data_IF_980032923154
#
_entry.id   IF_980032923154
#
_cell.length_a   1.000
_cell.length_b   1.000
_cell.length_c   1.000
_cell.angle_alpha   90.00
_cell.angle_beta   90.00
_cell.angle_gamma   90.00
#
_symmetry.space_group_name_H-M   'P 1'
#
loop_
_entity.id
_entity.type
_entity.pdbx_description
1 polymer ?
#
# COMPACT_ATOMS: atom_id res chain seq x y z
N UNK A 1 0.85 6.31 -25.63
CA UNK A 1 1.19 7.47 -24.97
C UNK A 1 2.83 7.96 -25.06
N UNK A 2 2.86 9.02 -25.44
CA UNK A 2 4.25 9.25 -26.13
C UNK A 2 5.37 9.26 -24.66
N UNK A 3 6.61 8.92 -24.88
CA UNK A 3 7.50 8.20 -24.53
C UNK A 3 8.05 9.04 -23.45
N UNK A 4 8.63 10.27 -23.51
CA UNK A 4 8.57 11.47 -22.87
C UNK A 4 7.64 11.60 -21.63
N UNK A 5 6.14 11.33 -21.59
CA UNK A 5 5.35 10.89 -20.72
C UNK A 5 4.89 9.52 -20.07
N UNK A 6 5.95 8.56 -19.96
CA UNK A 6 5.98 7.71 -19.39
C UNK A 6 6.31 7.57 -17.75
N UNK A 7 5.72 7.30 -17.35
CA UNK A 7 6.26 7.40 -15.79
C UNK A 7 5.99 8.48 -14.96
N UNK A 8 4.92 9.37 -15.73
CA UNK A 8 4.89 11.07 -15.63
C UNK A 8 3.63 11.09 -14.78
N UNK A 9 3.54 12.20 -13.97
CA UNK A 9 2.27 12.32 -13.29
C UNK A 9 1.10 12.87 -14.68
N UNK A 10 1.81 13.80 -15.36
CA UNK A 10 1.13 14.04 -16.99
C UNK A 10 0.55 12.92 -18.22
N UNK A 11 1.63 12.21 -17.88
CA UNK A 11 1.65 10.52 -18.27
C UNK A 11 -0.03 10.25 -17.89
N UNK A 12 -0.15 9.95 -16.74
CA UNK A 12 -1.33 9.51 -15.94
C UNK A 12 -2.53 10.31 -16.38
N UNK A 13 -2.55 11.61 -16.38
CA UNK A 13 -3.40 12.43 -17.39
C UNK A 13 -3.54 12.50 -18.65
N UNK A 14 -2.67 11.80 -18.95
CA UNK A 14 -3.17 12.07 -20.50
C UNK A 14 -4.31 10.91 -21.20
N UNK A 15 -4.96 11.98 -21.79
CA UNK A 15 -6.25 11.56 -22.90
C UNK A 15 -6.22 9.43 -22.59
N UNK A 16 -5.58 9.13 -23.61
CA UNK A 16 -4.90 7.86 -23.87
C UNK A 16 -5.06 7.08 -22.67
N UNK A 17 -4.50 7.17 -21.21
CA UNK A 17 -4.65 6.68 -20.17
C UNK A 17 -5.80 6.54 -19.68
N UNK A 18 -6.56 8.03 -19.49
CA UNK A 18 -7.65 8.28 -19.07
C UNK A 18 -8.99 7.26 -19.86
N UNK A 19 -9.04 7.46 -20.69
CA UNK A 19 -9.56 6.63 -21.74
C UNK A 19 -9.38 5.34 -21.59
N UNK A 20 -8.26 4.56 -21.66
CA UNK A 20 -8.34 2.93 -21.06
C UNK A 20 -8.50 2.55 -19.80
N UNK A 21 -8.49 3.27 -18.30
CA UNK A 21 -8.88 3.15 -17.03
C UNK A 21 -10.25 3.57 -17.22
N UNK A 22 -10.76 4.45 -17.92
CA UNK A 22 -12.42 4.65 -18.14
C UNK A 22 -12.88 3.16 -18.95
N UNK A 23 -12.06 2.49 -19.47
CA UNK A 23 -12.43 1.22 -20.28
C UNK A 23 -12.86 -0.22 -19.43
N UNK A 24 -11.89 -0.07 -18.40
CA UNK A 24 -11.78 -0.84 -17.21
C UNK A 24 -13.10 -0.87 -16.36
N UNK A 25 -13.67 0.51 -16.75
CA UNK A 25 -15.14 0.07 -15.67
C UNK A 25 -14.81 0.70 -14.30
N UNK A 26 -13.40 1.24 -13.43
CA UNK A 26 -12.99 1.65 -12.34
C UNK A 26 -13.66 2.73 -12.30
N UNK A 27 -13.92 3.20 -10.81
CA UNK A 27 -14.54 4.56 -10.06
C UNK A 27 -13.50 4.85 -9.64
N UNK A 28 -12.28 4.35 -8.96
CA UNK A 28 -11.75 5.10 -7.88
C UNK A 28 -9.71 4.35 -8.64
N UNK A 29 -8.86 5.72 -8.34
CA UNK A 29 -7.19 4.85 -8.65
C UNK A 29 -6.67 5.16 -7.29
N UNK A 30 -5.92 3.83 -7.00
CA UNK A 30 -4.94 4.44 -5.59
C UNK A 30 -4.23 3.93 -6.23
N UNK A 31 -3.40 4.86 -5.95
CA UNK A 31 -1.92 5.56 -5.94
C UNK A 31 -1.03 5.03 -5.16
N UNK A 32 0.43 4.21 -5.39
CA UNK A 32 1.35 4.22 -4.71
C UNK A 32 1.73 5.69 -4.19
N UNK A 33 2.91 5.53 -3.25
CA UNK A 33 3.41 7.05 -2.50
C UNK A 33 3.41 7.38 -3.10
N UNK A 34 3.24 9.10 -3.44
CA UNK A 34 3.73 10.55 -4.10
C UNK A 34 4.38 11.39 -3.88
N UNK A 35 4.67 10.99 -2.14
CA UNK A 35 5.24 12.16 -1.67
C UNK A 35 7.01 11.98 -1.72
N UNK A 36 7.51 13.17 -2.04
CA UNK A 36 9.16 13.13 -2.07
C UNK A 36 10.10 12.00 -0.86
N UNK A 37 10.36 11.54 -2.13
CA UNK A 37 11.15 10.14 -1.25
C UNK A 37 12.86 9.98 -2.05
N UNK A 38 13.39 9.33 -0.57
CA UNK A 38 14.85 9.34 -0.93
C UNK A 38 15.02 7.59 -1.01
N UNK A 39 16.01 7.11 -2.52
CA UNK A 39 16.27 6.21 -2.15
C UNK A 39 17.27 5.49 -1.03
N UNK A 40 17.23 4.49 -0.79
CA UNK A 40 17.74 3.79 0.57
C UNK A 40 19.10 3.14 0.24
N UNK A 41 19.86 3.19 1.10
CA UNK A 41 22.01 3.15 0.80
C UNK A 41 21.99 1.56 0.10
N UNK A 42 21.32 0.94 0.47
CA UNK A 42 21.48 -0.65 0.20
C UNK A 42 20.71 -0.38 -1.66
N UNK A 43 19.51 0.32 -1.99
CA UNK A 43 19.40 0.32 -3.51
C UNK A 43 20.35 1.56 -4.16
N UNK A 44 20.97 2.32 -3.23
CA UNK A 44 22.23 3.13 -4.31
C UNK A 44 23.61 2.48 -4.21
N UNK A 45 23.84 1.27 -3.30
CA UNK A 45 24.98 0.30 -3.13
C UNK A 45 24.91 -0.17 -4.67
N UNK A 46 23.97 -0.91 -5.20
CA UNK A 46 23.57 -1.85 -6.06
C UNK A 46 23.29 -0.66 -7.35
N UNK A 47 23.23 0.57 -7.40
CA UNK A 47 23.10 1.64 -8.61
C UNK A 47 21.67 1.50 -8.77
N UNK A 48 20.56 0.86 -8.18
CA UNK A 48 19.12 0.99 -7.87
C UNK A 48 18.85 2.25 -7.46
N UNK A 49 16.85 2.52 -7.74
CA UNK A 49 16.42 3.54 -6.89
C UNK A 49 15.20 2.31 -6.57
N UNK A 50 14.61 3.19 -5.42
CA UNK A 50 13.02 2.91 -5.01
C UNK A 50 12.08 3.33 -6.28
N UNK A 51 11.15 2.23 -6.42
CA UNK A 51 10.51 2.12 -7.39
C UNK A 51 9.12 2.27 -7.15
N UNK A 52 8.60 2.11 -5.92
CA UNK A 52 7.30 2.09 -4.77
C UNK A 52 7.05 2.92 -4.57
N UNK A 53 7.99 4.01 -3.95
CA UNK A 53 7.75 5.72 -3.20
C UNK A 53 8.06 4.94 -1.81
N UNK A 54 7.92 3.84 -1.03
CA UNK A 54 7.43 3.75 0.41
C UNK A 54 9.05 4.23 0.99
N UNK A 55 9.52 5.13 0.88
CA UNK A 55 10.87 5.46 1.63
C UNK A 55 10.46 7.34 1.56
N UNK A 56 10.01 7.72 2.19
CA UNK A 56 9.42 9.16 2.72
C UNK A 56 10.61 9.97 3.09
N UNK A 57 10.52 10.91 2.36
CA UNK A 57 11.59 12.20 3.06
C UNK A 57 10.84 13.51 3.27
N UNK A 58 10.03 13.32 2.23
CA UNK A 58 9.01 15.31 2.81
C UNK A 58 7.59 14.62 2.41
N UNK A 59 6.70 14.94 3.79
CA UNK A 59 4.92 14.27 3.59
C UNK A 59 5.02 15.36 2.99
N UNK A 60 5.15 16.84 2.47
CA UNK A 60 4.36 18.02 2.35
C UNK A 60 4.85 18.46 0.68
N UNK A 61 5.46 17.08 -0.33
CA UNK A 61 6.13 17.99 -1.04
C UNK A 61 5.96 15.98 -2.11
N UNK A 62 5.25 16.66 -3.28
CA UNK A 62 5.36 15.34 -4.38
C UNK A 62 6.80 15.27 -4.86
N UNK A 63 6.74 13.29 -5.28
CA UNK A 63 8.09 13.32 -5.42
C UNK A 63 8.47 14.13 -7.16
N UNK A 64 9.93 14.70 -6.89
CA UNK A 64 9.70 15.04 -8.25
C UNK A 64 9.93 14.39 -9.79
N UNK A 65 10.92 12.87 -9.13
CA UNK A 65 11.58 12.13 -10.53
C UNK A 65 10.25 12.32 -10.93
N UNK A 66 8.62 11.65 -10.70
CA UNK A 66 7.60 11.60 -11.26
C UNK A 66 6.66 12.38 -12.09
N UNK A 67 7.29 14.00 -12.18
CA UNK A 67 6.87 15.14 -13.01
C UNK A 67 7.96 14.96 -14.21
N UNK A 68 7.33 15.39 -15.55
CA UNK A 68 7.97 15.86 -16.44
C UNK A 68 9.27 16.64 -16.00
N UNK A 69 10.12 16.41 -17.47
CA UNK A 69 11.56 16.78 -17.24
C UNK A 69 11.12 18.72 -17.09
N UNK A 70 10.01 19.36 -18.00
CA UNK A 70 10.03 20.99 -17.79
C UNK A 70 9.22 21.02 -16.46
N UNK A 71 8.44 20.31 -16.12
CA UNK A 71 8.22 20.64 -14.56
C UNK A 71 8.98 20.84 -13.12
N UNK A 72 10.14 19.82 -13.42
CA UNK A 72 11.40 19.49 -12.96
C UNK A 72 11.94 20.69 -12.93
N UNK A 73 12.71 21.33 -14.18
CA UNK A 73 13.54 22.64 -14.52
C UNK A 73 13.12 23.75 -14.30
N UNK A 74 11.18 24.07 -14.15
CA UNK A 74 10.91 24.45 -13.58
C UNK A 74 10.68 24.75 -11.91
N UNK A 75 10.82 23.67 -11.23
CA UNK A 75 11.30 23.51 -9.56
C UNK A 75 10.11 23.04 -9.01
N UNK A 76 9.79 23.02 -7.99
CA UNK A 76 9.05 22.34 -6.91
C UNK A 76 7.17 23.08 -7.24
N UNK A 77 7.42 23.91 -7.54
CA UNK A 77 5.84 24.88 -7.64
C UNK A 77 5.44 23.97 -8.79
N UNK A 78 6.06 24.12 -9.89
CA UNK A 78 5.87 23.50 -11.14
C UNK A 78 5.35 21.69 -11.07
N UNK A 79 5.70 21.11 -10.35
CA UNK A 79 6.16 20.02 -10.77
C UNK A 79 4.48 19.53 -9.20
N UNK A 80 4.38 20.40 -8.15
CA UNK A 80 3.60 20.49 -7.51
C UNK A 80 1.84 20.70 -8.32
N UNK A 81 2.34 21.71 -9.15
CA UNK A 81 1.08 21.71 -10.08
C UNK A 81 0.69 20.85 -11.12
N UNK A 82 1.74 20.22 -11.80
CA UNK A 82 1.65 19.25 -12.30
C UNK A 82 0.53 17.95 -11.99
N UNK A 83 0.87 17.38 -10.18
CA UNK A 83 -0.11 17.00 -9.70
C UNK A 83 -1.16 17.31 -9.30
N UNK A 84 -1.67 18.03 -9.18
CA UNK A 84 -3.20 18.92 -8.94
C UNK A 84 -3.72 19.18 -10.19
N UNK A 85 -3.06 19.70 -11.66
CA UNK A 85 -3.37 18.92 -13.05
C UNK A 85 -3.87 17.82 -13.25
N UNK A 86 -2.66 16.52 -12.67
CA UNK A 86 -3.04 15.37 -12.87
C UNK A 86 -4.30 14.95 -11.78
N UNK A 87 -4.66 14.97 -10.88
CA UNK A 87 -6.11 14.90 -9.83
C UNK A 87 -6.92 15.76 -10.30
N UNK A 88 -7.34 16.80 -10.65
CA UNK A 88 -8.57 17.44 -11.81
C UNK A 88 -8.54 16.39 -12.63
N UNK A 89 -7.96 16.32 -13.68
CA UNK A 89 -8.07 15.16 -14.84
C UNK A 89 -8.30 14.02 -14.44
N UNK A 90 -8.03 13.12 -13.94
CA UNK A 90 -8.72 12.15 -13.10
C UNK A 90 -10.34 12.63 -12.44
N UNK A 91 -10.15 13.56 -11.74
CA UNK A 91 -11.86 13.88 -11.26
C UNK A 91 -12.80 14.42 -12.27
N UNK A 92 -12.32 15.07 -13.45
CA UNK A 92 -12.80 15.39 -15.01
C UNK A 92 -13.68 13.63 -15.45
N UNK A 93 -12.37 12.70 -15.72
CA UNK A 93 -12.44 11.46 -16.07
C UNK A 93 -13.84 11.12 -15.16
N UNK A 94 -13.92 11.17 -14.23
CA UNK A 94 -14.89 10.67 -13.42
C UNK A 94 -14.43 9.76 -12.24
N UNK A 95 -12.60 9.57 -12.14
CA UNK A 95 -12.18 8.95 -10.38
C UNK A 95 -11.92 9.76 -9.30
N UNK A 96 -12.36 9.19 -8.83
CA UNK A 96 -11.86 9.34 -7.01
C UNK A 96 -10.04 8.63 -7.40
N UNK A 97 -9.22 9.91 -6.27
CA UNK A 97 -8.09 9.57 -6.42
C UNK A 97 -7.40 9.36 -5.03
N UNK A 98 -7.28 8.53 -4.24
CA UNK A 98 -7.18 8.08 -3.03
C UNK A 98 -5.37 7.51 -3.50
N UNK A 99 -4.45 8.15 -2.00
CA UNK A 99 -3.01 8.17 -2.02
C UNK A 99 -2.76 7.33 -0.99
N UNK A 100 -1.84 5.97 -1.25
CA UNK A 100 -0.97 5.78 -0.29
C UNK A 100 -0.64 6.29 0.76
N UNK A 101 -0.22 6.48 1.76
CA UNK A 101 0.55 7.33 2.71
C UNK A 101 1.44 6.14 3.68
N UNK A 102 2.77 7.02 3.98
CA UNK A 102 3.71 6.36 4.74
C UNK A 102 4.10 6.86 6.04
N UNK A 103 3.35 6.94 6.90
CA UNK A 103 3.71 7.61 8.09
C UNK A 103 4.10 6.78 9.01
N UNK A 104 4.53 5.27 9.14
CA UNK A 104 5.02 5.05 10.28
C UNK A 104 6.39 4.53 10.01
N UNK A 105 7.04 4.94 8.85
CA UNK A 105 8.26 5.63 8.74
C UNK A 105 9.33 6.60 8.07
N UNK A 106 10.30 6.93 8.13
CA UNK A 106 10.57 7.74 7.01
C UNK A 106 12.08 6.94 6.74
N UNK A 107 12.33 8.02 5.61
CA UNK A 107 13.54 6.77 4.52
C UNK A 107 15.37 7.00 5.04
N UNK A 108 15.42 7.61 6.65
CA UNK A 108 16.32 7.40 7.36
C UNK A 108 16.77 6.19 7.51
N UNK A 109 16.12 5.10 7.64
CA UNK A 109 16.56 3.77 7.79
C UNK A 109 17.18 3.16 9.15
N UNK A 110 17.38 2.59 9.80
CA UNK A 110 18.16 2.00 11.20
C UNK A 110 19.32 2.92 11.57
N UNK A 111 19.74 3.25 12.37
CA UNK A 111 21.07 4.23 13.26
C UNK A 111 21.73 4.54 12.33
N UNK A 112 22.34 3.52 11.60
CA UNK A 112 22.86 4.08 10.31
C UNK A 112 23.26 4.59 9.71
N UNK A 113 21.61 4.85 9.66
CA UNK A 113 21.20 5.53 8.16
C UNK A 113 21.61 7.18 8.38
N UNK A 114 21.07 7.55 7.30
CA UNK A 114 21.27 9.31 6.96
C UNK A 114 20.60 10.01 7.86
N UNK A 115 20.82 11.37 8.04
CA UNK A 115 19.93 12.22 8.93
C UNK A 115 19.99 13.23 7.69
N UNK A 116 18.39 12.88 7.18
CA UNK A 116 17.82 13.86 6.25
C UNK A 116 16.66 14.40 6.65
N UNK A 117 16.16 13.97 7.77
CA UNK A 117 14.36 14.05 7.56
C UNK A 117 14.39 14.78 9.18
N UNK A 118 13.37 14.19 10.21
CA UNK A 118 12.95 13.97 11.30
C UNK A 118 14.46 14.27 12.81
N UNK A 119 15.29 13.30 12.24
CA UNK A 119 16.38 12.72 13.16
C UNK A 119 17.21 13.64 13.63
N UNK A 120 17.86 14.27 12.38
CA UNK A 120 18.45 15.58 12.64
C UNK A 120 17.67 17.04 13.36
N UNK A 121 16.50 17.34 13.64
CA UNK A 121 15.20 17.52 13.94
C UNK A 121 15.33 17.43 15.86
N UNK A 122 14.85 16.46 15.98
CA UNK A 122 14.89 15.54 17.29
C UNK A 122 14.15 13.91 17.30
N UNK A 123 15.54 13.30 17.35
CA UNK A 123 15.63 11.94 17.06
C UNK A 123 14.85 11.46 18.57
N UNK A 124 14.59 12.03 19.72
CA UNK A 124 13.89 11.21 20.64
C UNK A 124 12.38 11.72 20.91
N UNK A 125 11.91 12.66 19.91
CA UNK A 125 10.90 13.09 19.62
C UNK A 125 10.04 12.58 19.00
N UNK A 126 10.56 12.33 17.69
CA UNK A 126 9.73 11.77 16.16
C UNK A 126 10.04 10.07 15.86
N UNK A 127 11.19 9.66 16.67
CA UNK A 127 11.40 7.37 16.71
C UNK A 127 11.22 7.06 17.90
N UNK A 128 10.60 6.20 18.17
CA UNK A 128 10.58 5.29 18.68
C UNK A 128 11.92 4.65 19.31
N UNK A 129 12.25 4.41 20.65
CA UNK A 129 13.40 3.43 21.08
C UNK A 129 12.97 2.68 21.98
N UNK A 130 14.08 1.84 21.90
CA UNK A 130 14.18 0.21 22.55
C UNK A 130 13.97 1.10 24.22
N UNK A 131 13.03 0.84 25.12
CA UNK A 131 13.03 1.45 26.64
C UNK A 131 14.54 0.57 27.28
N UNK A 132 14.59 -0.60 26.92
CA UNK A 132 15.99 -0.55 27.36
C UNK A 132 17.07 -0.25 27.02
N UNK A 133 17.71 0.11 25.15
CA UNK A 133 18.64 1.10 25.25
C UNK A 133 17.92 2.22 24.25
N UNK A 134 18.05 3.45 24.65
CA UNK A 134 17.53 4.56 23.25
C UNK A 134 18.66 4.65 22.67
N UNK A 135 19.56 4.14 22.59
CA UNK A 135 20.74 4.18 21.03
C UNK A 135 20.08 3.28 19.67
N UNK A 136 19.10 2.34 20.38
CA UNK A 136 18.64 1.35 19.29
C UNK A 136 16.75 2.30 19.22
N UNK A 137 16.92 1.87 18.08
CA UNK A 137 15.12 2.39 17.29
C UNK A 137 14.16 0.96 17.78
N UNK A 138 13.27 1.27 17.97
CA UNK A 138 11.96 -0.04 17.48
C UNK A 138 11.89 0.00 15.99
N UNK A 139 11.79 -0.96 15.76
CA UNK A 139 11.70 -1.51 14.41
C UNK A 139 10.43 -2.27 14.24
N UNK A 140 8.86 -2.03 14.33
CA UNK A 140 7.86 -2.27 13.83
C UNK A 140 7.02 -2.69 11.96
N UNK A 141 8.53 -2.47 11.37
CA UNK A 141 8.03 -1.63 9.88
C UNK A 141 9.17 -2.57 9.04
N UNK A 142 9.91 -2.99 9.69
CA UNK A 142 10.99 -3.74 8.46
C UNK A 142 11.90 -3.02 7.99
N UNK A 143 12.06 -1.73 8.15
CA UNK A 143 12.64 -0.19 7.28
C UNK A 143 13.86 0.63 8.85
N UNK A 144 13.74 -0.01 9.54
CA UNK A 144 14.68 0.07 10.16
C UNK A 144 14.29 1.01 11.34
N UNK A 145 13.26 2.54 11.28
CA UNK A 145 12.90 2.75 11.95
C UNK A 145 11.70 2.75 12.29
N UNK A 146 11.17 3.35 13.26
CA UNK A 146 9.17 3.46 13.64
C UNK A 146 8.87 4.89 13.90
N UNK A 147 8.35 5.72 13.22
CA UNK A 147 8.13 7.39 13.66
C UNK A 147 7.08 6.31 15.21
N UNK A 148 7.04 8.06 16.29
CA UNK A 148 6.26 7.59 17.28
C UNK A 148 4.99 8.47 17.79
N UNK A 149 4.12 7.38 16.65
CA UNK A 149 2.83 8.11 17.52
C UNK A 149 2.29 8.02 18.81
N UNK A 150 3.12 8.22 19.44
CA UNK A 150 2.46 9.00 20.96
C UNK A 150 2.57 9.82 21.56
N UNK A 151 4.02 10.66 20.68
CA UNK A 151 4.22 12.20 20.33
C UNK A 151 2.97 12.73 19.66
N UNK A 152 2.58 13.90 20.34
CA UNK A 152 1.26 14.81 20.26
C UNK A 152 1.68 15.67 18.81
N UNK A 153 3.29 15.88 18.69
CA UNK A 153 3.50 16.48 17.74
C UNK A 153 3.33 15.53 16.19
N UNK A 154 4.16 14.60 16.37
CA UNK A 154 3.95 13.46 15.56
C UNK A 154 2.41 13.26 14.76
N UNK A 155 1.54 13.01 15.64
CA UNK A 155 0.09 13.03 15.24
C UNK A 155 -0.23 14.28 14.34
N UNK A 156 -0.26 15.67 15.18
CA UNK A 156 -0.62 17.16 14.14
C UNK A 156 0.48 16.95 13.14
N UNK A 157 1.59 16.54 13.03
CA UNK A 157 2.42 16.68 11.61
C UNK A 157 1.37 15.76 10.90
N UNK A 158 1.09 14.86 10.68
CA UNK A 158 0.60 13.74 9.79
C UNK A 158 -0.63 14.32 9.66
N UNK A 159 -1.49 14.67 10.54
CA UNK A 159 -3.00 15.39 9.99
C UNK A 159 -2.69 16.56 9.39
N UNK A 160 -1.71 17.27 9.58
CA UNK A 160 -1.50 18.33 8.77
C UNK A 160 -0.74 17.95 7.85
N UNK A 161 -0.24 17.11 7.33
CA UNK A 161 0.25 16.33 5.65
C UNK A 161 -0.93 16.04 5.11
N UNK A 162 -2.17 15.11 5.65
CA UNK A 162 -2.87 14.80 4.85
C UNK A 162 -3.84 16.16 4.84
N UNK A 163 -4.16 16.62 5.62
CA UNK A 163 -5.09 17.98 5.07
C UNK A 163 -4.97 18.46 3.97
N UNK A 164 -3.08 18.96 3.90
CA UNK A 164 -3.03 19.43 2.93
C UNK A 164 -3.07 18.92 1.69
N UNK A 165 -2.69 17.58 1.41
CA UNK A 165 -3.04 16.76 0.49
C UNK A 165 -4.11 16.36 0.29
N UNK A 166 -5.61 16.64 0.36
CA UNK A 166 -6.83 16.73 0.87
C UNK A 166 -6.95 17.66 -0.13
N UNK A 167 -7.13 19.18 0.73
CA UNK A 167 -7.35 20.22 0.69
C UNK A 167 -6.50 21.02 -0.43
N UNK A 168 -5.06 20.73 -0.87
CA UNK A 168 -4.76 22.08 -1.77
C UNK A 168 -4.17 20.70 -2.85
N UNK A 169 -3.94 19.65 -2.76
CA UNK A 169 -3.99 18.65 -4.01
C UNK A 169 -5.34 18.27 -4.43
N UNK A 170 -6.10 17.78 -3.98
CA UNK A 170 -7.28 16.82 -3.86
C UNK A 170 -7.60 15.81 -3.83
N UNK A 171 -7.03 15.44 -3.33
CA UNK A 171 -7.10 13.81 -3.00
C UNK A 171 -8.20 13.53 -1.85
N UNK A 172 -8.75 12.62 -2.40
CA UNK A 172 -10.76 11.72 -2.17
C UNK A 172 -10.63 10.94 -1.18
N UNK A 173 -9.07 10.35 -0.57
CA UNK A 173 -8.37 9.08 0.05
C UNK A 173 -7.02 8.34 0.52
N UNK A 174 -7.13 8.22 1.36
CA UNK A 174 -5.81 7.84 2.09
C UNK A 174 -5.61 5.86 2.47
N UNK A 175 -4.55 5.30 1.97
CA UNK A 175 -4.50 4.05 2.37
C UNK A 175 -3.27 4.39 3.44
N UNK A 176 -3.22 3.86 4.18
CA UNK A 176 -2.56 4.08 5.74
C UNK A 176 -1.71 2.64 5.46
N UNK A 177 -0.67 2.55 5.14
CA UNK A 177 0.91 1.84 5.08
C UNK A 177 1.07 1.45 6.56
N UNK A 178 0.99 0.19 7.09
CA UNK A 178 1.32 -0.25 8.12
C UNK A 178 0.87 0.23 8.73
N UNK A 179 -0.69 0.43 8.94
CA UNK A 179 -1.90 1.29 9.88
C UNK A 179 -1.53 0.94 11.02
N UNK A 180 -1.42 -0.40 11.56
CA UNK A 180 -1.20 -0.99 12.81
C UNK A 180 -0.22 -0.39 13.53
N UNK A 181 0.56 0.15 13.16
CA UNK A 181 1.98 0.93 13.84
C UNK A 181 1.82 2.54 13.99
N UNK A 182 0.78 3.00 13.48
CA UNK A 182 -0.03 3.97 13.80
C UNK A 182 -1.01 4.35 14.98
N UNK A 183 -1.37 3.14 15.18
CA UNK A 183 -2.33 2.19 16.33
C UNK A 183 -1.53 1.82 17.53
N UNK A 184 -0.11 1.87 17.85
CA UNK A 184 0.45 1.85 18.89
C UNK A 184 0.49 2.14 20.00
N UNK A 185 0.34 2.13 21.27
CA UNK A 185 0.01 2.16 22.77
C UNK A 185 1.33 1.65 23.54
N UNK A 186 2.35 2.06 24.04
CA UNK A 186 2.93 1.14 25.05
C UNK A 186 3.69 -0.13 23.70
N UNK A 187 3.50 -0.37 22.69
CA UNK A 187 3.58 -1.39 22.06
C UNK A 187 2.26 -2.28 21.80
N UNK A 188 1.51 -2.10 22.32
CA UNK A 188 0.50 -3.19 21.94
C UNK A 188 -0.69 -1.73 20.72
N UNK A 189 -1.54 -2.58 20.11
CA UNK A 189 -2.23 -1.83 19.05
C UNK A 189 -4.01 -1.56 20.02
N UNK A 190 -4.46 -0.45 19.41
CA UNK A 190 -5.76 0.26 20.24
C UNK A 190 -6.63 0.91 19.09
N UNK A 191 -7.22 0.63 18.80
CA UNK A 191 -8.33 1.20 17.88
C UNK A 191 -8.89 2.76 18.48
N UNK A 192 -8.27 3.08 19.69
CA UNK A 192 -8.95 3.72 21.00
C UNK A 192 -7.13 4.64 20.43
N UNK A 193 -6.66 4.96 19.43
CA UNK A 193 -5.68 5.17 19.52
C UNK A 193 -5.34 6.82 19.41
N UNK A 194 -5.31 8.14 19.68
CA UNK A 194 -5.15 9.32 19.61
C UNK A 194 -5.28 9.68 18.09
N UNK A 195 -4.65 9.40 17.39
CA UNK A 195 -4.17 9.35 15.87
C UNK A 195 -5.85 8.92 15.24
N UNK A 196 -6.14 7.87 15.63
CA UNK A 196 -7.36 7.36 14.87
C UNK A 196 -8.69 8.22 15.34
N UNK A 197 -8.30 9.02 16.49
CA UNK A 197 -9.73 9.55 17.06
C UNK A 197 -9.35 10.95 16.41
N UNK A 198 -8.48 12.07 16.15
CA UNK A 198 -7.71 12.53 15.33
C UNK A 198 -8.33 13.17 14.31
N UNK A 199 -7.77 11.77 13.65
CA UNK A 199 -8.69 11.40 11.88
C UNK A 199 -10.32 11.65 11.59
N UNK A 200 -10.56 10.79 12.56
CA UNK A 200 -12.01 10.47 12.59
C UNK A 200 -12.82 11.74 13.24
N UNK A 201 -12.77 12.24 13.95
CA UNK A 201 -13.25 13.94 13.97
C UNK A 201 -13.24 14.85 13.31
N UNK A 202 -11.84 14.87 12.80
CA UNK A 202 -11.49 16.01 11.71
C UNK A 202 -12.69 15.92 10.59
N UNK A 203 -13.19 17.37 10.19
CA UNK A 203 -13.93 17.90 9.95
C UNK A 203 -14.13 17.82 8.39
N UNK A 204 -12.16 17.47 8.00
CA UNK A 204 -12.43 17.43 6.61
C UNK A 204 -11.92 15.86 6.25
N UNK A 205 -10.74 15.19 7.14
CA UNK A 205 -10.70 13.86 6.84
C UNK A 205 -11.72 12.91 7.17
N UNK A 206 -12.34 13.08 8.08
CA UNK A 206 -13.59 12.06 8.58
C UNK A 206 -14.56 12.05 7.77
N UNK A 207 -14.78 12.84 6.52
CA UNK A 207 -15.69 12.44 5.22
C UNK A 207 -14.43 12.02 3.81
N UNK A 208 -13.30 11.44 4.25
CA UNK A 208 -12.68 10.76 2.71
C UNK A 208 -12.85 9.55 3.33
N UNK A 209 -12.30 8.73 2.15
CA UNK A 209 -11.86 7.35 2.26
C UNK A 209 -10.90 7.16 3.06
N UNK A 210 -10.84 6.21 4.34
CA UNK A 210 -9.97 5.78 5.48
C UNK A 210 -9.46 4.70 5.04
N UNK A 211 -8.67 4.47 4.51
CA UNK A 211 -8.57 2.85 4.21
C UNK A 211 -6.89 2.43 4.88
N UNK A 212 -6.90 1.37 5.53
CA UNK A 212 -5.86 0.38 6.72
C UNK A 212 -5.58 -0.48 6.01
N UNK A 213 -4.22 -0.75 5.59
CA UNK A 213 -3.56 -1.62 5.91
C UNK A 213 -3.48 -2.48 7.47
N UNK A 214 -4.03 -3.22 7.31
CA UNK A 214 -4.30 -3.64 8.77
C UNK A 214 -3.29 -4.94 9.69
N UNK A 215 -2.30 -4.22 9.03
CA UNK A 215 -1.26 -5.05 10.14
C UNK A 215 0.37 -4.49 9.97
N UNK A 216 1.47 -5.05 10.91
CA UNK A 216 2.51 -4.35 10.75
C UNK A 216 3.85 -5.57 11.32
N UNK A 217 4.98 -5.71 11.31
CA UNK A 217 5.77 -6.28 11.64
C UNK A 217 6.32 -6.73 12.76
N UNK A 218 5.75 -5.87 13.81
CA UNK A 218 5.67 -5.67 14.92
C UNK A 218 4.56 -7.49 15.95
N UNK A 219 5.00 -7.37 16.97
CA UNK A 219 4.43 -8.22 18.22
C UNK A 219 2.81 -8.36 17.77
N UNK A 220 2.35 -9.40 17.82
CA UNK A 220 0.58 -9.53 17.81
C UNK A 220 0.36 -8.30 16.09
N UNK A 221 0.71 -8.16 15.03
CA UNK A 221 0.90 -7.00 14.47
C UNK A 221 -0.28 -7.50 13.50
N UNK A 222 -0.91 -8.59 12.80
CA UNK A 222 -2.20 -8.96 12.49
C UNK A 222 -2.91 -8.50 12.93
N UNK A 223 -4.28 -7.59 12.04
CA UNK A 223 -5.26 -7.19 13.29
C UNK A 223 -6.29 -6.77 12.18
N UNK A 224 -6.75 -7.19 11.24
CA UNK A 224 -7.67 -7.43 9.89
C UNK A 224 -8.96 -7.67 11.19
N UNK A 225 -10.32 -6.40 10.85
CA UNK A 225 -11.25 -6.75 11.37
C UNK A 225 -11.24 -5.86 12.48
N UNK A 226 -10.14 -5.21 13.12
CA UNK A 226 -9.85 -4.62 14.62
C UNK A 226 -9.74 -3.25 14.33
N UNK A 227 -9.62 -2.24 13.58
CA UNK A 227 -9.81 -0.72 13.44
C UNK A 227 -11.92 -0.52 13.47
N UNK A 228 -12.18 0.61 13.86
CA UNK A 228 -13.65 0.83 14.60
C UNK A 228 -13.71 1.75 13.10
N UNK A 229 -15.44 1.92 12.96
CA UNK A 229 -15.36 3.00 12.04
C UNK A 229 -14.95 4.79 11.95
N UNK A 230 -14.40 5.11 10.94
CA UNK A 230 -14.79 4.76 9.51
C UNK A 230 -14.20 4.34 8.86
N UNK A 231 -13.08 3.55 9.34
CA UNK A 231 -11.94 2.71 8.60
C UNK A 231 -12.35 1.85 7.79
N UNK A 232 -12.25 1.36 6.64
CA UNK A 232 -12.07 0.42 5.73
C UNK A 232 -10.68 0.01 5.64
N UNK A 233 -10.55 -1.56 5.55
CA UNK A 233 -9.49 -2.09 5.82
C UNK A 233 -8.98 -3.14 4.45
N UNK A 234 -7.65 -3.46 4.08
CA UNK A 234 -7.66 -4.10 3.21
C UNK A 234 -7.92 -5.72 3.72
N UNK A 235 -8.45 -6.82 2.63
CA UNK A 235 -8.59 -8.01 3.44
C UNK A 235 -8.41 -9.29 3.27
N UNK A 236 -6.85 -9.18 3.11
CA UNK A 236 -5.63 -10.08 3.17
C UNK A 236 -6.81 -11.66 3.39
N UNK A 237 -7.28 -11.64 4.12
CA UNK A 237 -8.46 -12.99 4.35
C UNK A 237 -9.28 -13.96 2.88
N UNK A 238 -10.03 -12.28 2.01
CA UNK A 238 -10.42 -12.27 1.09
C UNK A 238 -9.11 -12.89 0.16
N UNK A 239 -8.41 -12.00 0.10
CA UNK A 239 -7.22 -12.18 -0.64
C UNK A 239 -6.58 -13.61 -1.08
N UNK A 240 -6.44 -13.96 0.03
CA UNK A 240 -5.62 -15.66 0.50
C UNK A 240 -6.74 -16.54 0.43
N UNK A 241 -7.88 -16.51 0.66
CA UNK A 241 -9.00 -17.01 0.49
C UNK A 241 -9.53 -17.13 -1.15
N UNK A 242 -9.38 -16.35 -1.79
CA UNK A 242 -9.79 -16.43 -3.33
C UNK A 242 -8.47 -17.25 -4.23
N UNK A 243 -7.48 -16.81 -3.99
CA UNK A 243 -6.46 -17.62 -4.35
C UNK A 243 -6.07 -18.66 -3.89
N UNK A 244 -6.07 -19.68 -2.79
CA UNK A 244 -6.29 -20.85 -2.95
C UNK A 244 -7.41 -21.30 -3.65
N UNK A 245 -8.84 -20.97 -3.63
CA UNK A 245 -10.22 -21.30 -3.85
C UNK A 245 -9.84 -21.32 -5.74
N UNK A 246 -9.21 -20.25 -6.00
CA UNK A 246 -8.78 -20.85 -7.82
C UNK A 246 -8.10 -21.17 -8.24
N UNK A 247 -6.68 -21.39 -7.56
CA UNK A 247 -5.47 -21.70 -7.88
C UNK A 247 -5.25 -22.55 -7.17
N UNK A 248 -5.13 -22.90 -5.93
CA UNK A 248 -4.55 -24.25 -4.97
C UNK A 248 -5.25 -25.44 -5.46
N UNK A 249 -6.39 -25.28 -4.88
CA UNK A 249 -7.97 -26.18 -5.03
C UNK A 249 -7.90 -26.49 -6.45
N UNK A 250 -7.52 -25.85 -7.65
CA UNK A 250 -8.00 -26.39 -8.72
C UNK A 250 -6.25 -27.06 -9.46
N UNK A 251 -5.40 -26.68 -8.72
CA UNK A 251 -4.06 -27.43 -9.43
C UNK A 251 -3.76 -28.81 -8.62
N UNK A 252 -4.65 -28.80 -7.82
CA UNK A 252 -4.36 -30.05 -6.29
C UNK A 252 -3.66 -30.51 -5.31
N UNK A 253 -3.07 -28.88 -5.47
CA UNK A 253 -1.57 -29.37 -4.29
C UNK A 253 -2.21 -28.25 -2.84
N UNK A 254 -3.31 -27.85 -2.66
CA UNK A 254 -3.21 -26.81 -1.40
C UNK A 254 -2.25 -27.64 -0.06
N UNK A 255 -1.58 -26.89 0.10
CA UNK A 255 -0.93 -26.92 1.75
C UNK A 255 -1.71 -26.69 2.70
N UNK A 256 -2.93 -25.79 2.52
CA UNK A 256 -3.82 -25.23 3.40
C UNK A 256 -5.17 -26.21 3.46
N UNK A 257 -5.34 -26.87 2.86
CA UNK A 257 -6.82 -27.03 3.03
C UNK A 257 -7.68 -27.09 1.84
N UNK A 258 -8.56 -27.32 1.20
CA UNK A 258 -9.64 -26.85 0.54
C UNK A 258 -10.78 -25.98 0.89
N UNK A 259 -10.72 -24.72 0.01
CA UNK A 259 -11.88 -23.56 0.58
C UNK A 259 -12.94 -24.16 0.51
N UNK A 260 -13.76 -24.24 1.65
CA UNK A 260 -15.56 -24.23 1.18
C UNK A 260 -16.03 -23.26 0.73
N UNK A 261 -17.28 -23.55 0.16
CA UNK A 261 -18.22 -22.71 -0.61
C UNK A 261 -19.03 -21.69 0.22
N UNK A 262 -18.87 -22.13 1.47
CA UNK A 262 -19.53 -21.20 2.36
C UNK A 262 -18.29 -20.48 3.15
N UNK A 263 -17.38 -20.64 3.14
CA UNK A 263 -16.11 -19.61 3.46
C UNK A 263 -16.10 -18.61 2.14
N UNK A 264 -15.62 -19.04 1.01
CA UNK A 264 -15.79 -18.85 0.24
C UNK A 264 -17.37 -16.99 0.05
N UNK A 265 -18.26 -18.21 -0.03
CA UNK A 265 -19.59 -16.59 0.20
C UNK A 265 -19.61 -15.95 1.07
N UNK A 266 -18.92 -15.85 2.41
CA UNK A 266 -18.37 -15.33 3.35
C UNK A 266 -17.92 -13.93 3.06
N UNK A 267 -16.62 -14.44 2.59
CA UNK A 267 -15.63 -13.53 2.06
C UNK A 267 -16.15 -12.41 0.68
N UNK A 268 -16.67 -13.37 -0.27
CA UNK A 268 -17.32 -12.28 -0.94
C UNK A 268 -18.28 -11.77 -0.73
N UNK A 269 -19.10 -11.78 0.36
CA UNK A 269 -20.37 -11.34 1.09
C UNK A 269 -19.93 -9.93 2.01
N UNK A 270 -17.90 -9.80 1.73
CA UNK A 270 -17.59 -8.49 2.76
C UNK A 270 -17.65 -9.36 4.30
N UNK A 271 -16.86 -10.21 4.09
CA UNK A 271 -16.34 -10.95 5.64
C UNK A 271 -16.62 -10.08 6.65
N UNK A 272 -18.40 -10.67 7.11
CA UNK A 272 -18.91 -10.60 8.52
C UNK A 272 -18.29 -10.87 9.30
N UNK A 273 -17.90 -11.86 9.55
CA UNK A 273 -17.68 -12.62 10.28
C UNK A 273 -15.95 -11.95 11.18
N UNK A 274 -15.30 -11.26 9.89
CA UNK A 274 -14.36 -10.25 11.14
C UNK A 274 -14.87 -8.99 10.73
N UNK A 275 -16.13 -7.79 10.13
CA UNK A 275 -16.12 -6.66 9.75
C UNK A 275 -17.64 -6.03 10.51
N UNK A 276 -18.40 -7.26 11.04
CA UNK A 276 -19.44 -6.73 11.65
C UNK A 276 -19.62 -6.89 12.61
N UNK A 277 -18.50 -6.94 13.73
CA UNK A 277 -18.01 -6.93 14.97
C UNK A 277 -18.71 -5.73 16.20
N UNK A 278 -18.28 -4.54 15.53
CA UNK A 278 -19.12 -3.11 15.77
C UNK A 278 -20.06 -2.73 15.15
N UNK A 279 -21.32 -2.29 16.09
CA UNK A 279 -22.67 -1.52 15.35
C UNK A 279 -22.37 -0.23 14.26
N UNK A 280 -22.46 -0.52 13.07
CA UNK A 280 -21.82 0.48 12.23
C UNK A 280 -21.59 0.14 11.01
N UNK A 281 -20.53 -0.77 11.45
CA UNK A 281 -19.55 -1.86 10.84
C UNK A 281 -20.40 -3.20 9.72
N UNK A 282 -19.64 -2.89 8.54
CA UNK A 282 -19.93 -4.24 8.26
C UNK A 282 -19.34 -4.18 6.76
N UNK A 283 -19.80 -5.00 5.94
CA UNK A 283 -19.71 -5.30 4.17
C UNK A 283 -18.61 -3.96 3.63
N UNK A 284 -18.92 -2.81 3.59
CA UNK A 284 -18.31 -1.73 3.35
C UNK A 284 -16.89 -1.54 3.81
N UNK A 285 -16.50 -1.97 5.17
CA UNK A 285 -14.88 -1.87 5.44
C UNK A 285 -14.20 -2.92 4.88
N UNK A 286 -14.75 -4.06 4.38
CA UNK A 286 -13.80 -5.02 3.64
C UNK A 286 -13.58 -4.38 2.28
N UNK A 287 -12.56 -3.94 2.08
CA UNK A 287 -11.49 -3.75 0.70
C UNK A 287 -11.18 -5.58 0.12
N UNK A 288 -11.78 -5.70 -0.61
CA UNK A 288 -11.22 -7.13 -1.54
C UNK A 288 -10.63 -6.88 -2.21
N UNK A 289 -9.36 -7.71 -2.48
CA UNK A 289 -8.57 -7.53 -3.56
C UNK A 289 -7.91 -9.05 -3.60
N UNK A 290 -7.52 -9.30 -4.83
CA UNK A 290 -6.64 -10.38 -4.93
C UNK A 290 -4.90 -10.36 -5.87
N UNK A 291 -4.93 -9.27 -5.95
CA UNK A 291 -3.24 -8.63 -5.76
C UNK A 291 -3.19 -7.32 -5.63
N UNK A 292 -1.93 -6.75 -5.25
CA UNK A 292 -1.46 -5.60 -4.84
C UNK A 292 0.05 -5.48 -5.83
N UNK A 293 0.83 -4.36 -5.11
CA UNK A 293 1.72 -3.97 -5.41
C UNK A 293 3.09 -5.22 -4.43
N UNK A 294 2.37 -5.63 -3.45
CA UNK A 294 3.06 -7.03 -2.76
C UNK A 294 3.43 -8.08 -3.48
N UNK A 295 3.83 -8.83 -3.37
CA UNK A 295 3.73 -10.24 -3.81
C UNK A 295 3.58 -10.29 -5.18
N UNK A 296 2.77 -11.58 -5.93
CA UNK A 296 3.12 -12.12 -7.03
C UNK A 296 2.17 -11.36 -7.85
N UNK A 297 2.32 -10.91 -9.48
CA UNK A 297 1.17 -10.29 -10.55
C UNK A 297 0.21 -11.25 -10.42
N UNK A 298 -1.33 -10.79 -10.84
CA UNK A 298 -2.14 -11.75 -11.83
C UNK A 298 -1.63 -12.93 -12.72
N UNK A 299 -0.56 -12.37 -13.40
CA UNK A 299 0.09 -12.93 -14.39
C UNK A 299 1.18 -14.34 -13.29
N UNK A 300 1.99 -13.83 -12.51
CA UNK A 300 2.74 -14.63 -11.58
C UNK A 300 1.80 -15.85 -10.74
N UNK A 301 0.95 -15.29 -10.20
CA UNK A 301 0.26 -16.02 -9.30
C UNK A 301 -0.36 -17.03 -9.92
N UNK A 302 -0.10 -17.22 -11.88
CA UNK A 302 -0.53 -18.73 -12.22
C UNK A 302 0.29 -18.74 -12.94
N UNK A 303 1.95 -18.75 -12.89
CA UNK A 303 2.87 -19.22 -13.44
C UNK A 303 3.89 -19.39 -12.37
N UNK A 304 3.81 -19.45 -11.31
CA UNK A 304 5.04 -19.83 -10.49
C UNK A 304 4.38 -19.98 -9.13
N UNK A 305 5.26 -21.04 -8.64
CA UNK A 305 4.54 -21.72 -7.35
C UNK A 305 5.41 -21.51 -6.08
N UNK A 306 6.85 -20.53 -6.59
CA UNK A 306 7.54 -20.08 -5.69
C UNK A 306 8.03 -18.69 -6.35
N UNK A 307 8.84 -18.06 -5.17
CA UNK A 307 9.13 -16.35 -5.49
C UNK A 307 10.64 -17.05 -6.56
N UNK A 308 11.17 -15.86 -7.28
CA UNK A 308 12.29 -16.09 -8.32
C UNK A 308 12.37 -14.47 -8.48
N UNK A 309 13.33 -13.92 -7.10
CA UNK A 309 13.54 -12.84 -7.15
C UNK A 309 15.42 -12.79 -6.66
N UNK A 310 15.83 -14.07 -7.44
CA UNK A 310 17.35 -13.56 -7.38
C UNK A 310 17.93 -12.79 -8.43
N UNK A 311 17.07 -11.93 -9.04
CA UNK A 311 17.26 -10.51 -9.58
C UNK A 311 17.60 -9.24 -8.70
N UNK A 312 17.13 -9.18 -8.03
CA UNK A 312 16.91 -8.46 -7.08
C UNK A 312 18.13 -8.28 -5.74
N UNK A 313 18.85 -9.16 -5.82
CA UNK A 313 20.20 -9.18 -5.27
C UNK A 313 19.82 -9.31 -3.62
N UNK A 314 19.10 -9.43 -3.25
CA UNK A 314 18.80 -10.03 -2.18
C UNK A 314 18.98 -11.73 -1.47
N UNK A 315 19.54 -12.67 -2.51
CA UNK A 315 19.33 -14.10 -2.15
C UNK A 315 18.14 -14.52 -2.75
N UNK A 316 17.07 -14.66 -2.82
CA UNK A 316 15.59 -14.41 -2.80
C UNK A 316 15.29 -14.41 -1.47
N UNK A 317 15.25 -14.04 -0.53
CA UNK A 317 14.95 -13.53 0.68
C UNK A 317 13.93 -12.28 1.04
N UNK A 318 13.99 -11.35 0.10
CA UNK A 318 12.93 -10.31 -0.57
C UNK A 318 11.43 -10.93 -0.39
N UNK A 319 10.42 -10.03 -0.08
CA UNK A 319 8.87 -11.08 -0.81
C UNK A 319 8.70 -11.93 -0.12
N UNK A 320 6.56 -12.03 0.13
CA UNK A 320 6.52 -12.97 0.24
C UNK A 320 6.93 -14.52 0.11
N UNK A 321 6.76 -15.70 0.80
CA UNK A 321 7.75 -16.72 -0.08
C UNK A 321 6.10 -17.72 0.06
N UNK A 322 4.71 -17.09 0.87
CA UNK A 322 3.50 -17.66 0.77
C UNK A 322 2.86 -16.64 0.09
N UNK A 323 2.68 -17.24 -1.38
CA UNK A 323 1.65 -16.37 -2.10
C UNK A 323 -0.21 -17.05 -2.99
N UNK A 324 0.36 -18.13 -2.31
CA UNK A 324 -1.09 -19.26 -2.59
C UNK A 324 -1.43 -19.09 -4.06
N UNK A 325 -0.12 -19.26 -4.82
CA UNK A 325 -0.27 -19.32 -6.47
C UNK A 325 0.01 -21.11 -6.81
N UNK A 326 -0.11 -21.23 -8.27
CA UNK A 326 -0.35 -22.61 -8.61
C UNK A 326 0.33 -22.27 -10.31
N UNK A 327 1.26 -23.15 -10.51
CA UNK A 327 2.11 -23.22 -11.92
C UNK A 327 1.26 -24.31 -12.65
N UNK A 328 -0.16 -24.64 -12.86
CA UNK A 328 -0.31 -25.37 -13.50
C UNK A 328 0.37 -26.81 -13.98
N UNK A 329 1.28 -27.27 -13.23
CA UNK A 329 2.35 -28.35 -13.61
C UNK A 329 3.84 -27.68 -14.09
N UNK A 330 3.91 -26.37 -14.92
CA UNK A 330 4.82 -25.91 -15.48
C UNK A 330 5.36 -24.78 -14.88
N UNK A 331 6.50 -24.55 -13.88
CA UNK A 331 6.87 -23.57 -13.52
C UNK A 331 7.00 -22.53 -14.60
N UNK A 332 7.21 -21.14 -14.50
CA UNK A 332 7.75 -20.18 -15.14
C UNK A 332 6.84 -19.88 -16.78
N UNK A 333 7.77 -19.64 -17.86
CA UNK A 333 6.51 -19.41 -18.85
C UNK A 333 6.74 -20.59 -19.94
N UNK A 334 5.48 -20.71 -20.73
CA UNK A 334 5.57 -21.78 -21.34
C UNK A 334 4.93 -21.81 -22.62
N UNK A 335 4.91 -22.83 -23.51
CA UNK A 335 3.64 -22.59 -25.35
C UNK A 335 3.08 -23.68 -24.76
N UNK A 336 2.71 -24.49 -24.06
CA UNK A 336 1.72 -25.37 -23.61
C UNK A 336 0.23 -25.15 -23.78
N UNK A 337 -0.78 -25.25 -24.92
CA UNK A 337 -1.68 -24.41 -24.94
C UNK A 337 -2.71 -24.87 -24.12
N UNK A 338 -2.43 -25.93 -23.65
CA UNK A 338 -3.38 -26.11 -22.79
C UNK A 338 -3.24 -25.88 -21.14
N UNK A 339 -1.91 -25.52 -20.47
CA UNK A 339 -1.03 -24.81 -19.61
C UNK A 339 -2.08 -23.20 -19.94
N UNK A 340 -1.72 -22.72 -20.76
CA UNK A 340 -1.89 -21.46 -21.17
C UNK A 340 -3.52 -20.95 -20.84
N UNK A 341 -4.01 -22.25 -21.55
CA UNK A 341 -6.06 -21.79 -21.11
C UNK A 341 -6.11 -21.93 -20.20
N UNK A 342 -5.99 -22.76 -19.07
CA UNK A 342 -6.06 -23.20 -17.88
C UNK A 342 -5.63 -21.81 -17.29
N UNK A 343 -4.60 -21.09 -16.95
CA UNK A 343 -3.79 -19.86 -16.50
C UNK A 343 -4.81 -18.86 -16.85
N UNK A 344 -5.11 -18.39 -18.11
CA UNK A 344 -6.00 -17.76 -18.20
C UNK A 344 -7.56 -17.85 -17.65
N UNK A 345 -8.15 -19.05 -17.65
CA UNK A 345 -9.28 -19.10 -17.22
C UNK A 345 -8.88 -19.02 -15.63
N UNK A 346 -8.08 -19.55 -14.88
CA UNK A 346 -7.67 -18.88 -13.53
C UNK A 346 -7.73 -17.55 -13.26
N UNK A 347 -7.10 -16.65 -14.32
CA UNK A 347 -6.82 -15.30 -13.84
C UNK A 347 -8.02 -14.49 -14.22
N UNK A 348 -8.63 -15.22 -15.17
CA UNK A 348 -10.35 -14.38 -15.11
C UNK A 348 -11.33 -14.62 -14.38
N UNK A 349 -11.57 -15.91 -13.91
CA UNK A 349 -12.04 -16.11 -12.40
C UNK A 349 -11.78 -15.04 -10.98
N UNK A 350 -10.48 -14.99 -11.47
CA UNK A 350 -10.13 -14.14 -10.04
C UNK A 350 -10.51 -12.59 -10.61
N UNK A 351 -10.63 -11.86 -11.53
CA UNK A 351 -10.97 -10.92 -12.07
C UNK A 351 -12.40 -10.47 -11.89
N UNK A 352 -12.85 -11.28 -12.29
CA UNK A 352 -14.47 -11.59 -11.99
C UNK A 352 -15.30 -12.17 -11.31
N UNK A 353 -14.64 -11.79 -10.21
CA UNK A 353 -14.93 -11.82 -8.61
C UNK A 353 -15.63 -10.30 -8.15
#
# INVERSE_FOLDING_TARGET
LPESLRGTYAGLAHPTTLAYLQGLGITSIELLPIMAKQDELFLQEHGRKNYWGYSTLSYFAPEPSYATKAAQEKGAAAVRQEVIDMVRALHEAGFEVIMDVVYNHTCEGGVEGPTVCWRGLDDLAYYRHQKSNTGRLEDTTGCGNTLDFTNTHVVTFAIDSLRYWAKRIGIDGFRFDLGVTLARLEGEFTHHHPFLYALRSDLLLGNLKLIMEPWDLGNLGWRTGQFSVPFAEWNDRFRDTARTFWLEDVDGGSDFGRISLQEMSTRLCGSADLFATEPGRGAPASINFVSCHDGFTLTDLTRYRSKHNEANGENNNDGSSVNHSANFGVEGVTDDPDVIAAREQAAMNMIGM
#
